data_IF_351271632776
#
_entry.id   IF_351271632776
#
_cell.length_a   1.000
_cell.length_b   1.000
_cell.length_c   1.000
_cell.angle_alpha   90.00
_cell.angle_beta   90.00
_cell.angle_gamma   90.00
#
_symmetry.space_group_name_H-M   'P 1'
#
loop_
_entity.id
_entity.type
_entity.pdbx_description
1 polymer ?
#
# COMPACT_ATOMS: atom_id res chain seq x y z
N UNK A 1 -45.85 13.61 -29.85
CA UNK A 1 -44.53 12.40 -30.17
C UNK A 1 -43.46 13.62 -29.35
N UNK A 2 -43.52 14.65 -29.52
CA UNK A 2 -42.12 15.30 -29.04
C UNK A 2 -42.16 15.40 -27.68
N UNK A 3 -43.22 15.40 -26.52
CA UNK A 3 -43.28 15.13 -25.47
C UNK A 3 -42.35 13.80 -24.80
N UNK A 4 -42.49 13.19 -25.77
CA UNK A 4 -41.81 11.52 -24.93
C UNK A 4 -40.78 11.32 -24.99
N UNK A 5 -40.23 12.26 -26.11
CA UNK A 5 -38.44 12.08 -26.46
C UNK A 5 -38.29 12.80 -25.80
N UNK A 6 -38.43 13.67 -25.17
CA UNK A 6 -37.56 14.35 -24.05
C UNK A 6 -37.58 13.81 -22.66
N UNK A 7 -38.83 13.53 -22.48
CA UNK A 7 -38.77 12.49 -21.18
C UNK A 7 -37.88 11.31 -21.43
N UNK A 8 -37.94 10.61 -22.60
CA UNK A 8 -36.53 9.62 -23.08
C UNK A 8 -34.74 10.28 -22.77
N UNK A 9 -35.17 11.62 -23.43
CA UNK A 9 -33.55 11.85 -23.10
C UNK A 9 -32.99 12.54 -21.79
N UNK A 10 -34.40 13.21 -21.08
CA UNK A 10 -33.78 13.09 -19.33
C UNK A 10 -33.70 11.80 -18.77
N UNK A 11 -34.64 11.02 -18.98
CA UNK A 11 -34.58 9.67 -17.90
C UNK A 11 -33.28 8.85 -18.71
N UNK A 12 -32.53 9.06 -20.04
CA UNK A 12 -31.28 8.84 -20.42
C UNK A 12 -30.23 9.55 -19.25
N UNK A 13 -30.86 10.77 -19.47
CA UNK A 13 -29.18 11.45 -18.84
C UNK A 13 -29.16 11.32 -17.48
N UNK A 14 -30.73 11.11 -16.81
CA UNK A 14 -30.19 10.56 -15.29
C UNK A 14 -30.14 9.05 -14.69
N UNK A 15 -29.66 7.86 -15.76
CA UNK A 15 -29.40 6.89 -15.79
C UNK A 15 -27.96 6.86 -15.47
N UNK A 16 -26.71 7.47 -15.90
CA UNK A 16 -25.83 7.22 -16.01
C UNK A 16 -26.05 7.47 -14.13
N UNK A 17 -26.02 6.24 -13.78
CA UNK A 17 -25.71 6.09 -12.31
C UNK A 17 -24.05 6.84 -12.21
N UNK A 18 -23.75 7.09 -11.36
CA UNK A 18 -22.49 7.86 -10.70
C UNK A 18 -21.65 6.38 -10.30
N UNK A 19 -21.30 5.66 -11.28
CA UNK A 19 -19.99 4.67 -11.30
C UNK A 19 -19.20 4.98 -10.71
N UNK A 20 -18.59 4.57 -9.80
CA UNK A 20 -17.13 4.51 -9.12
C UNK A 20 -16.47 5.08 -10.35
N UNK A 21 -15.84 6.15 -10.98
CA UNK A 21 -14.74 6.09 -12.11
C UNK A 21 -13.76 5.93 -11.74
N UNK A 22 -12.94 4.30 -12.20
CA UNK A 22 -11.96 4.22 -12.27
C UNK A 22 -10.86 5.01 -13.46
N UNK A 23 -10.33 6.12 -13.04
CA UNK A 23 -9.81 6.82 -14.25
C UNK A 23 -8.28 6.22 -14.70
N UNK A 24 -7.50 6.15 -15.42
CA UNK A 24 -6.67 5.29 -16.30
C UNK A 24 -5.62 6.71 -16.14
N UNK A 25 -4.50 6.77 -15.29
CA UNK A 25 -3.52 7.62 -15.83
C UNK A 25 -2.28 7.13 -16.83
N UNK A 26 -2.46 5.91 -17.59
CA UNK A 26 -1.69 5.46 -18.24
C UNK A 26 -0.07 4.65 -17.69
N UNK A 27 0.97 5.13 -18.05
CA UNK A 27 2.04 4.93 -17.73
C UNK A 27 2.45 3.19 -17.76
N UNK A 28 1.60 2.29 -19.10
CA UNK A 28 1.18 1.00 -18.55
C UNK A 28 3.06 0.25 -19.29
N UNK A 29 3.41 1.00 -20.14
CA UNK A 29 4.66 -0.03 -20.50
C UNK A 29 5.97 0.26 -19.44
N UNK A 30 6.45 1.52 -19.19
CA UNK A 30 7.38 2.19 -18.01
C UNK A 30 6.93 1.23 -16.35
N UNK A 31 5.71 1.10 -16.20
CA UNK A 31 5.30 0.63 -15.15
C UNK A 31 5.52 -0.81 -15.14
N UNK A 32 5.34 -1.70 -16.13
CA UNK A 32 5.44 -2.78 -16.09
C UNK A 32 6.69 -4.04 -15.89
N UNK A 33 6.53 -4.41 -14.94
CA UNK A 33 7.18 -5.09 -13.61
C UNK A 33 7.34 -6.53 -14.50
N UNK A 34 6.47 -7.14 -15.18
CA UNK A 34 6.46 -8.21 -16.17
C UNK A 34 7.54 -8.41 -17.08
N UNK A 35 8.01 -6.69 -17.58
CA UNK A 35 8.99 -6.59 -19.09
C UNK A 35 10.38 -6.40 -17.96
N UNK A 36 10.36 -6.68 -16.85
CA UNK A 36 11.90 -6.63 -16.23
C UNK A 36 11.81 -7.67 -15.74
N UNK A 37 10.82 -8.43 -15.76
CA UNK A 37 11.33 -9.63 -14.43
C UNK A 37 12.36 -10.55 -14.32
N UNK A 38 13.25 -10.69 -15.44
CA UNK A 38 14.59 -11.57 -15.72
C UNK A 38 15.77 -10.49 -15.15
N UNK A 39 15.53 -9.26 -15.06
CA UNK A 39 16.22 -7.87 -14.13
C UNK A 39 16.01 -7.93 -12.56
N UNK A 40 14.95 -8.64 -12.27
CA UNK A 40 14.12 -8.68 -11.01
C UNK A 40 14.69 -10.02 -10.73
N UNK A 41 15.60 -9.95 -10.18
CA UNK A 41 16.07 -11.57 -10.04
C UNK A 41 15.56 -12.19 -9.15
N UNK A 42 15.43 -13.74 -9.06
CA UNK A 42 14.63 -14.44 -7.89
C UNK A 42 14.90 -14.37 -6.77
N UNK A 43 14.06 -13.28 -6.05
CA UNK A 43 14.80 -13.47 -4.46
C UNK A 43 14.64 -11.85 -3.80
N UNK A 44 14.54 -11.24 -4.76
CA UNK A 44 14.02 -9.89 -4.40
C UNK A 44 12.65 -9.57 -5.07
N UNK A 45 11.31 -9.08 -4.06
CA UNK A 45 10.21 -8.59 -4.55
C UNK A 45 10.33 -6.89 -5.02
N UNK A 46 10.47 -6.68 -6.15
CA UNK A 46 10.03 -5.31 -6.40
C UNK A 46 8.91 -4.64 -5.91
N UNK A 47 8.63 -3.75 -5.38
CA UNK A 47 7.48 -3.37 -4.88
C UNK A 47 7.91 -1.75 -4.96
N UNK A 48 6.73 -1.90 -6.36
CA UNK A 48 6.53 0.28 -6.63
C UNK A 48 6.32 0.61 -5.96
N UNK A 49 6.55 2.25 -5.80
CA UNK A 49 6.28 3.15 -5.08
C UNK A 49 5.89 4.33 -5.41
N UNK A 50 3.99 4.90 -5.19
CA UNK A 50 3.83 5.52 -5.89
C UNK A 50 3.30 7.04 -4.50
N UNK A 51 3.34 8.04 -5.07
CA UNK A 51 2.87 9.00 -3.97
C UNK A 51 2.52 10.12 -4.32
N UNK A 52 1.78 10.70 -3.51
CA UNK A 52 1.50 12.16 -4.02
C UNK A 52 2.66 13.36 -3.35
N UNK A 53 2.46 14.15 -4.06
CA UNK A 53 3.09 15.19 -3.72
C UNK A 53 2.76 16.42 -3.46
N UNK A 54 2.60 17.20 -2.72
CA UNK A 54 2.24 18.57 -2.24
C UNK A 54 0.70 18.38 -3.40
N UNK A 55 -0.46 19.42 -3.17
CA UNK A 55 -1.30 19.42 -3.70
C UNK A 55 -1.87 18.55 -5.52
N UNK A 56 -1.27 18.80 -6.53
CA UNK A 56 -1.70 18.19 -7.31
C UNK A 56 -0.27 17.05 -7.96
N UNK A 57 0.66 17.14 -7.64
CA UNK A 57 1.78 16.11 -8.40
C UNK A 57 1.25 14.28 -7.98
N UNK A 58 1.77 13.77 -8.55
CA UNK A 58 1.91 12.27 -8.07
C UNK A 58 3.03 11.44 -8.67
N UNK A 59 3.92 11.13 -8.69
CA UNK A 59 4.85 10.27 -8.59
C UNK A 59 4.95 8.75 -8.47
N UNK A 60 5.55 8.48 -9.15
CA UNK A 60 6.01 6.61 -9.85
C UNK A 60 7.06 6.49 -9.05
N UNK A 61 7.55 5.36 -8.71
CA UNK A 61 8.67 4.33 -9.14
C UNK A 61 8.52 3.55 -10.16
N UNK A 62 9.78 3.39 -11.03
CA UNK A 62 9.30 1.84 -12.07
C UNK A 62 9.92 1.70 -12.00
N UNK A 63 10.23 0.21 -12.60
CA UNK A 63 10.98 -0.63 -13.16
C UNK A 63 12.25 0.58 -14.59
N UNK A 64 11.46 1.64 -14.76
CA UNK A 64 12.72 2.46 -16.08
C UNK A 64 12.80 3.89 -15.74
N UNK A 65 12.76 3.94 -14.54
CA UNK A 65 12.83 5.25 -13.42
C UNK A 65 11.82 6.14 -12.52
N UNK A 66 12.01 7.02 -12.92
CA UNK A 66 10.91 8.09 -11.74
C UNK A 66 10.08 8.76 -12.54
N UNK A 67 8.84 8.93 -12.16
CA UNK A 67 8.17 9.48 -13.20
C UNK A 67 7.12 10.71 -12.08
N UNK A 68 6.54 11.58 -12.79
CA UNK A 68 5.64 12.40 -12.33
C UNK A 68 4.84 13.36 -13.11
N UNK A 69 3.65 13.44 -13.16
CA UNK A 69 2.38 13.97 -13.63
C UNK A 69 2.23 15.11 -12.76
N UNK A 70 1.19 16.35 -13.04
CA UNK A 70 -0.17 16.69 -12.92
C UNK A 70 -1.13 15.96 -12.80
N UNK A 71 -1.40 15.82 -11.76
CA UNK A 71 -3.84 15.32 -11.51
C UNK A 71 -4.35 16.43 -11.37
N UNK A 72 -3.98 17.57 -11.40
CA UNK A 72 -4.96 18.99 -11.32
C UNK A 72 -5.95 19.16 -12.66
N UNK A 73 -5.48 18.15 -13.69
CA UNK A 73 -6.10 18.47 -14.80
C UNK A 73 -6.15 17.00 -15.20
N UNK A 74 -6.44 16.28 -15.09
CA UNK A 74 -6.88 14.82 -15.18
C UNK A 74 -7.53 14.51 -16.94
N UNK A 75 -7.94 15.41 -18.01
CA UNK A 75 -7.96 15.29 -19.32
C UNK A 75 -6.74 15.56 -20.02
N UNK A 76 -6.09 15.99 -19.82
CA UNK A 76 -4.34 16.37 -19.81
C UNK A 76 -3.37 15.64 -18.77
N UNK A 77 -3.50 14.35 -18.32
CA UNK A 77 -2.30 13.97 -17.63
C UNK A 77 -0.99 13.59 -18.58
N UNK A 78 -0.25 13.88 -18.35
CA UNK A 78 1.18 13.39 -19.12
C UNK A 78 2.29 13.23 -18.40
N UNK A 79 2.79 12.21 -18.12
CA UNK A 79 4.15 11.55 -17.08
C UNK A 79 5.53 12.27 -17.81
N UNK A 80 6.08 12.90 -17.15
CA UNK A 80 7.55 13.58 -17.51
C UNK A 80 8.28 12.64 -16.67
N UNK A 81 9.24 11.61 -17.24
CA UNK A 81 10.30 10.98 -16.42
C UNK A 81 11.01 12.38 -15.67
N UNK A 82 11.77 11.84 -14.97
CA UNK A 82 13.30 12.78 -14.31
C UNK A 82 13.95 12.09 -14.49
N UNK A 83 15.01 12.72 -15.09
CA UNK A 83 16.23 12.28 -16.04
C UNK A 83 17.70 12.58 -14.70
N UNK A 84 17.28 11.25 -13.75
CA UNK A 84 17.78 11.11 -12.71
C UNK A 84 18.51 9.73 -12.66
N UNK A 85 17.34 8.71 -13.35
CA UNK A 85 18.42 7.24 -13.54
C UNK A 85 17.38 6.76 -14.57
N UNK A 86 17.59 5.69 -15.37
CA UNK A 86 17.17 4.34 -16.01
C UNK A 86 16.36 3.31 -15.34
N UNK A 87 17.40 3.31 -14.56
CA UNK A 87 17.30 2.05 -13.08
C UNK A 87 15.94 1.89 -12.24
N UNK A 88 15.91 0.76 -12.02
CA UNK A 88 14.54 0.10 -11.25
C UNK A 88 14.61 1.05 -9.99
N UNK A 89 13.82 1.88 -9.96
CA UNK A 89 13.54 3.03 -8.31
C UNK A 89 12.69 1.96 -7.18
N UNK A 90 13.80 1.67 -6.34
CA UNK A 90 13.04 0.73 -5.14
C UNK A 90 12.32 1.54 -4.42
N UNK A 91 12.51 2.75 -4.34
CA UNK A 91 12.17 3.85 -2.97
C UNK A 91 12.32 4.95 -3.72
N UNK A 92 11.47 6.27 -3.66
CA UNK A 92 12.28 7.70 -3.37
C UNK A 92 11.59 8.57 -2.73
N UNK A 93 12.07 10.05 -2.40
CA UNK A 93 11.20 11.21 -1.37
C UNK A 93 11.39 12.34 -2.26
N UNK A 94 10.02 12.91 -2.32
CA UNK A 94 10.41 14.02 -2.99
C UNK A 94 9.71 15.25 -1.93
N UNK A 95 10.69 16.33 -1.52
CA UNK A 95 10.39 17.43 -1.13
C UNK A 95 10.40 18.91 -1.52
N UNK A 96 9.68 19.30 -2.40
CA UNK A 96 9.63 20.65 -2.82
C UNK A 96 10.57 20.05 -4.00
N UNK A 97 11.98 20.95 -4.06
CA UNK A 97 12.91 20.38 -5.10
C UNK A 97 13.61 19.88 -5.00
N UNK A 98 13.46 19.06 -3.40
CA UNK A 98 14.07 18.01 -2.97
C UNK A 98 14.10 16.80 -3.55
N UNK A 99 14.53 15.74 -4.34
CA UNK A 99 14.19 14.36 -5.16
C UNK A 99 15.40 13.53 -4.56
N UNK A 100 14.98 12.35 -3.56
CA UNK A 100 15.77 11.33 -3.32
C UNK A 100 15.30 10.23 -3.71
N UNK A 101 16.09 9.45 -4.84
CA UNK A 101 15.91 8.27 -5.28
C UNK A 101 17.14 7.25 -5.37
N UNK A 102 16.41 5.96 -4.37
CA UNK A 102 16.90 5.03 -4.33
C UNK A 102 16.81 3.95 -5.43
N UNK A 103 17.66 3.61 -6.19
CA UNK A 103 17.87 2.63 -7.12
C UNK A 103 18.47 1.13 -5.99
N UNK A 104 18.29 -0.28 -6.80
CA UNK A 104 19.39 -1.09 -6.45
C UNK A 104 20.34 -0.60 -6.30
N UNK A 105 21.24 0.39 -6.81
CA UNK A 105 23.06 0.49 -6.48
C UNK A 105 23.25 1.47 -6.07
N UNK A 106 22.43 2.80 -6.31
CA UNK A 106 22.93 4.12 -5.75
C UNK A 106 21.54 4.71 -5.20
N UNK A 107 21.94 6.03 -4.14
CA UNK A 107 21.49 6.97 -3.91
C UNK A 107 21.81 7.89 -4.71
N UNK A 108 20.33 8.11 -5.15
CA UNK A 108 20.92 9.87 -5.57
C UNK A 108 20.09 10.69 -5.15
N UNK A 109 20.59 12.03 -5.00
CA UNK A 109 19.96 13.33 -4.86
C UNK A 109 19.56 14.66 -5.89
N UNK A 110 18.95 15.04 -5.85
CA UNK A 110 18.46 16.30 -6.30
C UNK A 110 17.80 17.23 -5.78
N UNK A 111 18.66 18.64 -5.70
CA UNK A 111 17.81 19.67 -5.36
C UNK A 111 17.20 20.78 -6.23
N UNK A 112 16.61 20.51 -7.52
CA UNK A 112 16.50 20.99 -8.63
C UNK A 112 15.48 20.38 -9.55
N UNK A 113 14.73 19.94 -7.69
CA UNK A 113 13.65 19.56 -8.55
C UNK A 113 13.57 17.99 -9.70
N UNK A 114 14.35 16.95 -9.59
CA UNK A 114 14.95 16.36 -10.41
C UNK A 114 15.65 16.61 -11.65
N UNK A 115 15.60 17.56 -12.01
CA UNK A 115 16.57 17.99 -13.33
C UNK A 115 18.03 17.40 -13.51
N UNK A 116 18.58 17.37 -11.93
CA UNK A 116 20.13 16.73 -12.29
C UNK A 116 20.40 16.37 -10.54
N UNK A 117 20.97 14.93 -10.90
CA UNK A 117 21.45 14.44 -9.96
C UNK A 117 22.83 13.82 -9.67
N UNK A 118 22.97 13.85 -8.06
CA UNK A 118 24.22 13.65 -7.56
C UNK A 118 24.13 12.29 -6.60
N UNK A 119 24.97 11.21 -7.45
CA UNK A 119 25.22 10.30 -6.19
C UNK A 119 25.79 10.43 -5.01
N UNK A 120 24.61 10.03 -4.20
CA UNK A 120 25.43 10.54 -2.94
C UNK A 120 25.48 8.70 -2.33
N UNK A 121 25.56 7.76 -2.53
CA UNK A 121 25.57 6.49 -1.76
C UNK A 121 25.98 5.31 -2.92
N UNK A 122 26.33 4.22 -2.94
CA UNK A 122 26.34 3.58 -3.58
C UNK A 122 27.52 2.29 -3.11
N UNK A 123 26.72 0.81 -2.97
CA UNK A 123 27.34 -0.60 -2.15
C UNK A 123 27.71 -0.82 -3.19
N UNK A 124 29.19 -1.41 -3.47
CA UNK A 124 29.96 -2.26 -4.01
C UNK A 124 30.44 -3.22 -3.21
N UNK A 125 30.14 -3.97 -2.34
CA UNK A 125 31.19 -5.10 -1.97
C UNK A 125 31.70 -6.08 -3.05
N UNK A 126 32.35 -5.84 -2.94
CA UNK A 126 33.81 -7.31 -3.77
C UNK A 126 33.89 -8.54 -2.38
N UNK A 127 32.97 -9.23 -2.90
CA UNK A 127 33.42 -10.61 -1.97
C UNK A 127 34.68 -11.19 -2.93
N UNK A 128 35.38 -12.00 -2.11
CA UNK A 128 37.10 -12.64 -2.77
C UNK A 128 36.89 -13.04 -4.17
N UNK A 129 37.40 -12.55 -4.99
CA UNK A 129 37.90 -13.60 -6.28
C UNK A 129 37.15 -13.69 -7.37
N UNK A 130 35.85 -14.27 -6.90
CA UNK A 130 35.22 -14.98 -8.01
C UNK A 130 33.57 -14.68 -8.38
N UNK A 131 33.04 -14.17 -7.35
CA UNK A 131 31.31 -13.89 -7.26
C UNK A 131 31.38 -12.67 -6.63
N UNK A 132 30.60 -11.83 -7.43
CA UNK A 132 30.33 -10.15 -7.42
C UNK A 132 29.24 -10.90 -6.83
N UNK A 133 28.75 -9.86 -5.32
CA UNK A 133 27.00 -10.23 -5.03
C UNK A 133 27.27 -8.68 -4.93
N UNK A 134 26.69 -7.79 -5.50
CA UNK A 134 25.98 -6.69 -5.94
C UNK A 134 24.56 -6.82 -4.81
N UNK A 135 24.98 -6.43 -3.05
CA UNK A 135 23.75 -5.77 -2.34
C UNK A 135 22.98 -4.96 -2.94
N UNK A 136 21.89 -5.53 -3.13
CA UNK A 136 20.39 -4.38 -3.65
C UNK A 136 20.46 -3.79 -2.29
N UNK A 137 20.33 -2.32 -2.59
CA UNK A 137 19.42 -1.41 -1.62
C UNK A 137 18.48 -1.74 -1.58
N UNK A 138 17.77 -1.29 -0.66
CA UNK A 138 15.91 -2.04 -0.28
C UNK A 138 15.22 -0.45 -0.26
N UNK A 139 15.63 0.05 0.58
CA UNK A 139 14.36 1.02 1.59
C UNK A 139 15.23 2.47 2.00
N UNK A 140 14.74 3.68 1.48
CA UNK A 140 14.96 4.81 2.24
C UNK A 140 14.31 5.89 2.85
N UNK A 141 14.75 6.04 4.16
CA UNK A 141 13.91 6.78 5.26
C UNK A 141 14.81 8.09 5.10
N UNK A 142 14.00 8.80 4.90
CA UNK A 142 14.05 10.19 5.08
C UNK A 142 13.57 10.74 6.82
N UNK A 143 14.92 11.77 7.19
CA UNK A 143 14.21 12.34 8.26
C UNK A 143 12.94 13.30 8.20
N UNK A 144 11.49 13.39 8.61
CA UNK A 144 10.59 14.22 8.89
C UNK A 144 10.61 15.42 9.14
N UNK A 145 12.03 15.96 9.69
CA UNK A 145 12.28 17.43 9.91
C UNK A 145 12.95 17.78 9.15
N UNK A 146 13.65 17.24 8.96
CA UNK A 146 14.75 18.13 7.29
C UNK A 146 15.12 16.80 6.73
N UNK A 147 16.08 17.22 5.55
CA UNK A 147 16.33 15.65 4.52
C UNK A 147 17.60 15.27 4.91
N UNK A 148 18.37 16.09 5.70
CA UNK A 148 19.94 15.90 5.87
C UNK A 148 19.80 14.66 6.17
N UNK A 149 18.98 13.78 7.31
CA UNK A 149 19.20 12.65 8.24
C UNK A 149 18.34 11.06 7.04
N UNK A 150 18.75 10.57 6.73
CA UNK A 150 18.43 9.53 5.75
C UNK A 150 19.52 8.56 5.93
N UNK A 151 18.08 7.05 5.64
CA UNK A 151 19.01 5.92 6.32
C UNK A 151 18.34 5.60 5.07
N UNK A 152 19.40 3.81 4.74
CA UNK A 152 19.46 3.45 3.06
C UNK A 152 19.41 2.04 4.25
N UNK A 153 18.30 1.35 3.71
CA UNK A 153 18.57 0.07 4.24
C UNK A 153 18.91 -1.12 3.11
N UNK A 154 19.54 -2.02 3.47
CA UNK A 154 20.46 -2.93 2.66
C UNK A 154 20.40 -4.90 2.81
N UNK A 155 19.82 -5.13 2.19
CA UNK A 155 19.64 -6.98 1.87
C UNK A 155 20.62 -7.60 2.63
N UNK A 156 21.47 -7.06 3.55
CA UNK A 156 22.51 -8.06 4.13
C UNK A 156 22.73 -7.02 5.55
N UNK A 157 22.62 -7.14 6.70
CA UNK A 157 22.84 -6.98 7.97
C UNK A 157 23.25 -5.84 8.85
N UNK A 158 22.83 -4.92 7.67
CA UNK A 158 23.61 -3.35 8.27
C UNK A 158 22.51 -2.48 7.80
N UNK A 159 22.41 -1.12 8.33
CA UNK A 159 21.97 0.19 7.53
C UNK A 159 23.15 0.97 7.45
N UNK A 160 22.55 1.86 6.46
CA UNK A 160 23.74 3.09 6.31
C UNK A 160 23.04 4.45 6.75
N UNK A 161 23.49 5.17 7.32
CA UNK A 161 22.82 6.55 7.79
C UNK A 161 23.56 7.76 7.58
N UNK A 162 22.91 8.70 7.04
CA UNK A 162 23.89 10.04 6.85
C UNK A 162 23.14 11.04 7.80
N UNK A 163 23.82 12.01 8.07
CA UNK A 163 23.10 13.11 8.80
C UNK A 163 23.18 14.95 7.80
N UNK A 164 24.30 14.94 6.24
CA UNK A 164 24.66 15.75 5.72
C UNK A 164 24.54 15.50 4.67
N UNK A 165 23.34 15.24 4.15
CA UNK A 165 22.85 15.16 2.83
C UNK A 165 23.34 13.98 2.15
N UNK A 166 24.10 12.58 2.54
CA UNK A 166 24.58 11.78 2.01
C UNK A 166 26.65 12.38 1.69
N UNK A 167 27.09 13.16 2.30
CA UNK A 167 28.06 13.62 2.28
C UNK A 167 29.12 12.84 2.61
N UNK A 168 28.94 11.90 3.78
CA UNK A 168 29.30 11.10 5.02
C UNK A 168 28.60 10.29 5.35
N UNK A 169 28.83 9.01 5.80
CA UNK A 169 27.48 7.15 5.66
C UNK A 169 28.64 7.12 6.50
N UNK A 170 27.58 6.93 7.78
CA UNK A 170 27.70 6.05 9.15
C UNK A 170 27.18 4.57 8.82
N UNK A 171 27.55 3.32 9.33
CA UNK A 171 27.22 2.06 8.93
C UNK A 171 26.75 1.63 10.59
N UNK A 172 25.64 1.07 10.59
CA UNK A 172 25.15 0.54 12.08
C UNK A 172 24.54 -1.02 11.74
N UNK A 173 25.73 -1.64 12.35
CA UNK A 173 26.06 -3.33 12.18
C UNK A 173 24.42 -4.17 12.94
N UNK A 174 24.46 -5.34 12.18
CA UNK A 174 23.95 -6.41 13.02
C UNK A 174 22.16 -5.73 13.29
N UNK A 175 22.06 -5.02 12.26
CA UNK A 175 20.00 -4.83 12.30
C UNK A 175 19.27 -5.39 11.29
N UNK A 176 19.88 -6.20 10.48
CA UNK A 176 19.70 -7.24 9.56
C UNK A 176 18.09 -6.83 8.80
N UNK A 177 17.61 -5.36 8.60
CA UNK A 177 16.66 -4.50 7.98
C UNK A 177 16.68 -4.43 6.74
N UNK A 178 15.61 -4.89 6.04
CA UNK A 178 15.15 -4.73 4.36
C UNK A 178 14.38 -3.27 4.41
N UNK A 179 13.33 -2.76 5.99
CA UNK A 179 12.68 -2.23 5.02
C UNK A 179 12.75 -0.59 6.79
N UNK A 180 12.72 0.83 6.59
CA UNK A 180 12.84 1.02 8.06
C UNK A 180 11.59 2.43 7.91
N UNK A 181 10.56 2.82 8.59
CA UNK A 181 9.75 3.99 8.40
C UNK A 181 10.18 4.47 9.67
N UNK A 182 9.90 5.86 9.14
CA UNK A 182 9.94 7.12 10.43
C UNK A 182 8.21 7.38 10.84
N UNK A 183 8.24 7.00 12.20
CA UNK A 183 6.78 7.36 12.46
C UNK A 183 6.31 8.83 12.41
N UNK A 184 5.55 9.28 11.55
CA UNK A 184 4.79 10.91 10.93
C UNK A 184 4.89 11.34 12.44
N UNK A 185 4.33 10.82 13.24
CA UNK A 185 4.08 11.87 14.81
C UNK A 185 5.10 12.07 15.74
N UNK A 186 6.29 10.57 15.91
CA UNK A 186 7.20 10.90 16.44
C UNK A 186 8.71 10.87 15.70
N UNK A 187 9.63 11.24 15.19
CA UNK A 187 10.55 11.23 14.49
C UNK A 187 11.84 10.50 15.23
N UNK A 188 11.40 10.72 15.84
CA UNK A 188 12.76 9.14 17.28
C UNK A 188 12.41 7.78 17.28
N UNK A 189 10.97 7.93 16.66
CA UNK A 189 10.66 6.44 16.83
C UNK A 189 10.66 5.60 15.11
N UNK A 190 11.26 4.83 14.77
CA UNK A 190 11.44 4.17 13.46
C UNK A 190 10.94 2.78 14.07
N UNK A 191 9.93 2.62 12.65
CA UNK A 191 10.23 0.50 12.45
C UNK A 191 10.47 0.04 11.33
N UNK A 192 10.60 -0.94 11.67
CA UNK A 192 11.62 -1.35 10.79
C UNK A 192 11.25 -3.32 10.51
N UNK A 193 11.50 -3.67 9.51
CA UNK A 193 11.09 -5.19 9.39
C UNK A 193 12.48 -5.64 8.99
N UNK A 194 13.06 -7.05 9.17
CA UNK A 194 14.17 -7.83 8.37
C UNK A 194 13.10 -8.73 7.39
N UNK A 195 13.81 -9.28 6.36
CA UNK A 195 13.60 -10.83 5.74
C UNK A 195 14.73 -11.62 5.91
N UNK A 196 14.82 -12.35 6.60
CA UNK A 196 15.90 -13.46 7.02
C UNK A 196 15.95 -14.33 6.55
N UNK A 197 16.76 -14.79 5.35
CA UNK A 197 16.55 -16.09 4.45
C UNK A 197 17.29 -16.80 5.57
N UNK A 198 17.21 -17.97 5.92
CA UNK A 198 16.89 -19.27 5.38
C UNK A 198 15.12 -19.58 5.75
N UNK A 199 14.69 -18.93 7.23
CA UNK A 199 13.82 -18.87 7.96
C UNK A 199 12.21 -18.87 7.57
N UNK A 200 12.33 -17.86 6.55
CA UNK A 200 10.82 -17.41 5.84
C UNK A 200 10.20 -16.86 6.46
N UNK A 201 10.67 -16.13 8.07
CA UNK A 201 9.67 -15.38 8.51
C UNK A 201 10.72 -13.98 9.07
N UNK A 202 9.36 -13.08 8.64
CA UNK A 202 10.02 -11.79 8.80
C UNK A 202 9.80 -10.95 10.30
N UNK A 203 10.90 -10.46 10.59
CA UNK A 203 10.78 -9.95 12.26
C UNK A 203 10.75 -8.55 11.89
N UNK A 204 9.86 -7.76 12.97
CA UNK A 204 9.75 -6.52 13.31
C UNK A 204 10.48 -6.50 14.70
N UNK A 205 11.53 -4.51 13.82
CA UNK A 205 12.15 -3.71 14.79
C UNK A 205 11.57 -2.86 15.05
N UNK A 206 11.74 -2.01 16.19
CA UNK A 206 11.44 -0.56 16.77
C UNK A 206 12.89 -0.14 17.17
N UNK A 207 13.06 1.00 17.17
CA UNK A 207 13.80 2.44 17.47
C UNK A 207 12.98 3.14 18.02
N UNK A 208 14.08 3.69 19.44
CA UNK A 208 13.36 4.88 20.00
C UNK A 208 14.20 5.96 20.16
N UNK A 209 15.28 6.17 19.59
CA UNK A 209 16.27 7.07 19.59
C UNK A 209 16.68 7.31 18.24
N UNK A 210 15.59 7.41 17.38
CA UNK A 210 16.10 8.00 15.92
C UNK A 210 16.77 7.06 14.97
N UNK A 211 16.72 5.68 15.06
CA UNK A 211 17.46 4.49 14.31
C UNK A 211 18.72 4.22 14.92
N UNK A 212 18.88 4.63 15.62
CA UNK A 212 20.76 4.38 16.26
C UNK A 212 20.82 3.05 16.80
N UNK A 213 20.12 2.31 17.27
CA UNK A 213 19.40 1.29 17.95
C UNK A 213 18.41 0.51 17.36
N UNK A 214 18.02 -0.26 17.77
CA UNK A 214 16.81 -1.51 17.23
C UNK A 214 16.93 -2.83 18.70
N UNK A 215 15.45 -2.99 18.62
CA UNK A 215 15.04 -3.71 19.51
C UNK A 215 13.64 -4.42 19.00
N UNK A 216 13.83 -6.01 19.15
CA UNK A 216 12.70 -6.69 18.75
C UNK A 216 11.66 -6.94 18.88
N UNK A 217 10.68 -6.09 18.47
CA UNK A 217 9.47 -6.23 18.58
C UNK A 217 8.53 -7.41 18.78
N UNK A 218 7.46 -7.57 19.96
CA UNK A 218 6.71 -8.64 20.24
C UNK A 218 5.90 -8.78 19.17
N UNK A 219 5.98 -10.58 19.05
CA UNK A 219 5.70 -10.64 17.78
C UNK A 219 4.45 -11.88 18.29
N UNK A 220 3.42 -12.14 18.69
CA UNK A 220 2.15 -13.11 19.48
C UNK A 220 2.53 -13.85 18.39
N UNK A 221 2.50 -13.79 16.78
CA UNK A 221 1.71 -14.02 15.72
C UNK A 221 2.51 -15.19 15.23
N UNK A 222 4.23 -15.20 15.25
CA UNK A 222 5.15 -16.48 14.52
C UNK A 222 5.06 -16.78 13.28
N UNK A 223 4.19 -15.86 12.02
CA UNK A 223 3.87 -16.33 10.67
C UNK A 223 3.93 -15.42 9.75
N UNK A 224 4.61 -14.49 9.56
CA UNK A 224 5.00 -13.52 8.99
C UNK A 224 5.71 -14.27 8.21
N UNK A 225 5.20 -14.23 6.26
CA UNK A 225 6.39 -14.97 5.46
C UNK A 225 7.31 -13.73 4.80
N UNK A 226 6.08 -12.61 4.60
CA UNK A 226 6.82 -11.68 4.03
C UNK A 226 5.80 -10.47 4.37
N UNK A 227 6.73 -9.45 4.96
CA UNK A 227 6.54 -8.03 5.36
C UNK A 227 6.68 -6.92 3.94
N UNK A 228 6.02 -6.20 3.38
CA UNK A 228 6.01 -5.13 2.36
C UNK A 228 5.58 -3.71 2.83
N UNK A 229 4.65 -3.75 3.96
CA UNK A 229 4.46 -1.82 4.26
C UNK A 229 4.07 -2.20 5.70
N UNK A 230 4.12 -1.04 6.29
CA UNK A 230 3.86 -0.41 7.48
C UNK A 230 2.52 0.50 7.29
N UNK A 231 1.43 0.96 7.80
CA UNK A 231 0.33 2.00 7.51
C UNK A 231 0.97 2.58 8.76
N UNK A 232 0.61 3.81 9.31
CA UNK A 232 1.17 4.31 9.95
C UNK A 232 -0.76 5.62 10.35
N UNK A 233 -1.00 5.32 11.52
CA UNK A 233 -2.44 5.95 11.36
C UNK A 233 -2.42 7.69 11.71
N UNK A 234 -3.04 8.20 11.13
CA UNK A 234 -3.14 9.78 10.49
C UNK A 234 -3.14 10.82 11.93
N UNK A 235 -3.20 10.13 13.23
CA UNK A 235 -3.38 10.74 14.05
C UNK A 235 -3.03 10.41 15.78
N UNK A 236 -3.00 9.00 15.79
CA UNK A 236 -2.44 8.38 17.05
C UNK A 236 -1.13 7.75 16.46
N UNK A 237 -0.11 8.10 16.98
CA UNK A 237 1.22 7.62 16.85
C UNK A 237 1.29 5.85 17.86
N UNK A 238 0.67 5.52 17.90
CA UNK A 238 0.66 4.01 18.74
C UNK A 238 -0.01 3.10 18.12
N UNK A 239 -0.57 3.45 16.76
CA UNK A 239 -1.66 2.52 15.79
C UNK A 239 -0.64 2.33 14.33
N UNK A 240 -0.53 1.40 14.32
CA UNK A 240 -0.01 0.71 12.78
C UNK A 240 -0.50 -0.26 12.73
N UNK A 241 -0.34 -0.60 11.19
CA UNK A 241 -1.03 -1.43 10.63
C UNK A 241 0.34 -2.31 9.65
N UNK A 242 0.71 -3.52 9.85
CA UNK A 242 1.72 -4.08 8.39
C UNK A 242 1.05 -4.95 8.09
N UNK A 243 1.10 -5.33 7.24
CA UNK A 243 0.68 -5.97 5.58
C UNK A 243 1.75 -6.53 4.69
N UNK A 244 1.56 -7.52 4.46
CA UNK A 244 2.40 -8.37 3.33
C UNK A 244 2.04 -9.85 2.81
N UNK A 245 2.29 -10.91 2.34
CA UNK A 245 2.59 -11.73 1.45
C UNK A 245 2.04 -13.25 2.94
N UNK A 246 0.74 -13.19 3.18
CA UNK A 246 0.18 -14.20 4.29
C UNK A 246 -0.03 -13.01 5.61
N UNK A 247 0.37 -12.24 5.95
CA UNK A 247 0.30 -11.65 6.49
C UNK A 247 -0.17 -10.05 7.05
N UNK A 248 -0.98 -9.69 8.23
CA UNK A 248 -1.39 -8.98 8.88
C UNK A 248 -1.56 -8.97 9.90
N UNK A 249 -1.02 -7.82 10.46
CA UNK A 249 -0.77 -7.35 11.97
C UNK A 249 -1.36 -5.87 12.49
N UNK A 250 -1.86 -6.21 13.40
CA UNK A 250 -1.98 -4.66 13.93
C UNK A 250 -1.14 -4.32 15.42
N UNK A 251 -0.73 -3.03 15.47
CA UNK A 251 0.02 -2.57 16.59
C UNK A 251 -0.71 -1.29 16.99
N UNK A 252 -0.46 -1.69 18.88
CA UNK A 252 -1.39 -0.13 19.44
C UNK A 252 -0.67 0.49 20.14
N UNK A 253 0.98 0.24 20.09
CA UNK A 253 2.17 0.56 21.17
C UNK A 253 2.95 1.22 20.32
N UNK A 254 2.97 1.57 19.48
CA UNK A 254 3.96 2.43 18.03
C UNK A 254 5.43 1.00 17.99
N UNK A 255 4.43 -0.21 17.41
CA UNK A 255 5.38 -1.03 16.90
C UNK A 255 6.35 -2.08 17.58
N UNK A 256 6.01 -1.93 19.59
CA UNK A 256 6.68 -2.60 20.06
C UNK A 256 6.26 -3.94 20.08
N UNK A 257 4.66 -4.13 20.02
CA UNK A 257 3.97 -5.17 20.15
C UNK A 257 3.45 -5.42 18.72
N UNK A 258 2.35 -6.71 18.28
CA UNK A 258 2.18 -7.17 17.42
C UNK A 258 1.32 -7.59 17.29
N UNK A 259 0.04 -7.76 17.21
CA UNK A 259 -0.90 -8.71 16.91
C UNK A 259 -1.55 -9.31 15.35
N UNK A 260 -1.63 -10.07 15.17
CA UNK A 260 -1.93 -11.10 13.90
C UNK A 260 -3.26 -10.96 13.74
N UNK A 261 -4.24 -10.46 12.61
CA UNK A 261 -5.33 -10.63 12.13
C UNK A 261 -5.56 -11.63 11.37
N UNK A 262 -5.42 -12.86 11.29
CA UNK A 262 -5.58 -13.71 10.24
C UNK A 262 -6.56 -14.07 9.70
N UNK A 263 -7.29 -14.35 10.69
CA UNK A 263 -9.00 -15.11 10.84
C UNK A 263 -9.75 -14.17 9.86
N UNK A 264 -10.20 -13.00 10.48
CA UNK A 264 -11.22 -12.12 9.73
C UNK A 264 -10.89 -11.19 8.36
N UNK A 265 -9.79 -11.26 8.07
CA UNK A 265 -9.99 -10.40 6.66
C UNK A 265 -10.03 -12.27 5.77
N UNK A 266 -11.69 -12.19 6.16
CA UNK A 266 -12.69 -13.03 5.26
C UNK A 266 -13.30 -12.69 4.46
N UNK A 267 -12.85 -12.37 3.15
CA UNK A 267 -13.17 -12.73 1.89
C UNK A 267 -13.71 -13.69 1.25
N UNK A 268 -12.73 -14.76 2.15
CA UNK A 268 -13.66 -16.47 1.00
C UNK A 268 -13.20 -17.16 2.54
N UNK A 269 -14.07 -18.59 2.69
CA UNK A 269 -13.89 -19.44 3.69
C UNK A 269 -12.83 -19.98 3.98
N UNK A 270 -11.52 -20.17 2.71
CA UNK A 270 -10.93 -20.80 2.47
C UNK A 270 -9.33 -20.55 2.59
N UNK A 271 -9.47 -18.87 2.10
CA UNK A 271 -7.93 -18.22 2.03
C UNK A 271 -7.17 -17.36 2.73
N UNK A 272 -6.12 -17.75 3.45
CA UNK A 272 -5.21 -16.37 3.79
C UNK A 272 -5.15 -15.15 3.24
N UNK A 273 -6.16 -13.97 3.51
CA UNK A 273 -6.61 -12.45 2.69
C UNK A 273 -5.06 -12.27 2.44
N UNK A 274 -4.22 -12.19 1.84
CA UNK A 274 -2.90 -11.47 1.69
C UNK A 274 -3.37 -10.02 1.19
N UNK A 275 -2.56 -8.57 1.94
CA UNK A 275 -2.71 -7.69 1.39
C UNK A 275 -1.07 -6.93 1.51
N UNK A 276 -1.30 -6.94 0.23
CA UNK A 276 0.18 -5.93 -0.26
C UNK A 276 0.28 -5.12 -0.24
N UNK A 277 -0.72 -4.21 -0.01
CA UNK A 277 -0.48 -2.59 0.79
C UNK A 277 -2.10 -2.28 1.49
N UNK A 278 -2.00 -1.55 2.58
CA UNK A 278 -2.80 -0.97 3.08
C UNK A 278 -2.55 0.62 3.44
N UNK A 279 -3.76 1.44 3.88
CA UNK A 279 -3.48 2.82 3.87
C UNK A 279 -4.29 3.06 4.46
N UNK A 280 -4.26 4.42 5.52
CA UNK A 280 -5.52 4.70 6.29
C UNK A 280 -5.93 5.89 5.67
N UNK A 281 -7.04 6.22 6.05
CA UNK A 281 -7.52 7.46 5.24
C UNK A 281 -7.57 8.63 6.25
N UNK A 282 -6.59 9.94 5.60
CA UNK A 282 -6.09 10.87 6.43
C UNK A 282 -7.55 11.84 7.05
N UNK A 283 -8.77 11.52 6.64
CA UNK A 283 -9.98 12.19 6.68
C UNK A 283 -10.85 11.30 7.27
N UNK A 284 -10.51 10.29 7.92
CA UNK A 284 -11.41 8.75 8.75
C UNK A 284 -10.42 8.14 8.97
N UNK A 285 -9.65 8.49 10.23
CA UNK A 285 -8.60 7.52 10.73
C UNK A 285 -9.00 6.39 11.15
N UNK A 286 -10.62 5.76 11.28
CA UNK A 286 -10.60 4.76 11.53
C UNK A 286 -10.44 3.64 10.04
N UNK A 287 -10.86 4.20 9.25
CA UNK A 287 -10.78 4.10 7.87
C UNK A 287 -9.55 3.04 7.07
N UNK A 288 -9.73 1.91 6.94
CA UNK A 288 -8.42 1.61 5.93
C UNK A 288 -8.46 1.33 4.47
N UNK A 289 -8.19 1.20 3.64
CA UNK A 289 -8.25 0.74 2.43
C UNK A 289 -6.84 -0.40 2.08
N UNK A 290 -6.68 -1.45 1.41
CA UNK A 290 -6.63 -2.65 1.67
C UNK A 290 -6.19 -3.26 -0.12
N UNK A 291 -4.67 -3.16 -0.58
CA UNK A 291 -4.67 -3.87 -1.62
C UNK A 291 -4.84 -5.65 -1.08
N UNK A 292 -6.16 -6.45 -2.32
CA UNK A 292 -6.39 -7.66 -1.21
C UNK A 292 -5.56 -8.34 -2.80
N UNK A 293 -4.71 -9.39 -2.40
CA UNK A 293 -4.84 -10.08 -3.64
C UNK A 293 -5.23 -11.88 -3.22
N UNK A 294 -6.30 -12.23 -4.13
CA UNK A 294 -6.54 -13.81 -4.00
C UNK A 294 -4.97 -14.48 -4.46
N UNK A 295 -3.67 -14.92 -3.78
CA UNK A 295 -2.86 -15.88 -4.33
C UNK A 295 -3.53 -17.24 -3.86
N UNK A 296 -4.66 -17.41 -5.01
CA UNK A 296 -4.22 -18.92 -5.36
C UNK A 296 -3.27 -19.11 -6.20
N UNK A 297 -2.04 -19.51 -6.14
CA UNK A 297 -0.90 -20.01 -6.92
C UNK A 297 -1.03 -20.61 -7.76
N UNK A 298 -2.43 -21.29 -7.68
CA UNK A 298 -3.11 -22.27 -8.66
C UNK A 298 -4.07 -22.03 -9.57
N UNK A 299 -4.71 -20.58 -9.69
CA UNK A 299 -5.74 -20.49 -9.92
C UNK A 299 -5.33 -19.37 -11.18
N UNK A 300 -5.58 -19.58 -12.31
CA UNK A 300 -5.48 -18.80 -13.88
C UNK A 300 -6.40 -17.89 -13.71
N UNK A 301 -7.57 -16.96 -13.02
CA UNK A 301 -8.68 -16.48 -12.74
C UNK A 301 -8.03 -14.97 -12.16
N UNK A 302 -7.06 -14.83 -11.92
CA UNK A 302 -6.91 -13.23 -11.70
C UNK A 302 -7.17 -12.10 -12.35
N UNK A 303 -7.80 -11.94 -13.25
CA UNK A 303 -7.94 -10.79 -13.87
C UNK A 303 -8.93 -10.00 -13.20
N UNK A 304 -8.54 -9.29 -11.91
CA UNK A 304 -9.38 -8.82 -10.93
C UNK A 304 -8.58 -7.95 -9.79
N UNK A 305 -8.72 -6.81 -9.78
CA UNK A 305 -8.17 -5.50 -9.08
C UNK A 305 -8.92 -6.19 -7.94
N UNK A 306 -8.95 -6.07 -6.62
CA UNK A 306 -9.78 -5.78 -5.94
C UNK A 306 -9.04 -4.58 -4.27
N UNK A 307 -9.65 -3.89 -3.96
CA UNK A 307 -9.75 -3.51 -3.08
C UNK A 307 -10.67 -3.53 -1.41
N UNK A 308 -9.97 -3.52 -0.74
CA UNK A 308 -10.78 -3.92 0.41
C UNK A 308 -10.85 -2.71 1.48
N UNK A 309 -11.86 -2.50 2.33
CA UNK A 309 -12.30 -1.65 3.35
C UNK A 309 -12.40 -2.24 4.75
N UNK A 310 -11.80 -1.74 5.68
CA UNK A 310 -11.88 -1.43 7.08
C UNK A 310 -12.54 0.01 7.42
N UNK A 311 -13.62 -0.43 8.22
CA UNK A 311 -14.15 1.11 8.98
C UNK A 311 -14.23 0.86 10.29
N UNK A 312 -12.95 -0.22 11.03
CA UNK A 312 -13.23 -0.48 12.88
C UNK A 312 -11.61 -0.25 12.91
N UNK A 313 -10.63 0.39 12.31
CA UNK A 313 -9.28 0.71 12.65
C UNK A 313 -8.34 -0.87 12.02
N UNK A 314 -8.98 -1.60 10.87
CA UNK A 314 -8.66 -2.74 10.28
C UNK A 314 -8.55 -4.42 11.09
N UNK A 315 -9.53 -4.29 12.08
CA UNK A 315 -9.88 -5.27 13.03
C UNK A 315 -10.68 -6.03 11.78
N UNK A 316 -11.57 -5.68 10.77
CA UNK A 316 -12.44 -6.45 10.17
C UNK A 316 -12.55 -5.41 8.34
N UNK A 317 -12.34 -6.47 7.83
CA UNK A 317 -12.43 -6.11 6.34
C UNK A 317 -13.63 -6.15 5.35
N UNK A 318 -13.99 -5.74 4.35
CA UNK A 318 -14.52 -6.31 3.15
C UNK A 318 -14.73 -5.81 1.88
N UNK A 319 -15.03 -6.12 0.69
CA UNK A 319 -14.77 -5.73 -0.52
C UNK A 319 -15.46 -4.12 -0.58
N UNK A 320 -14.35 -3.65 -1.16
CA UNK A 320 -15.24 -2.00 -1.20
C UNK A 320 -15.14 -2.17 -2.78
N UNK A 321 -14.07 -2.21 -3.74
CA UNK A 321 -14.14 -2.38 -4.93
C UNK A 321 -13.38 -3.16 -5.89
N UNK A 322 -13.77 -3.77 -7.04
CA UNK A 322 -13.34 -4.90 -7.92
C UNK A 322 -13.79 -4.31 -9.19
N UNK A 323 -12.59 -4.37 -9.79
CA UNK A 323 -12.32 -4.48 -11.39
C UNK A 323 -11.92 -5.03 -12.04
N UNK A 324 -12.34 -5.84 -13.05
CA UNK A 324 -11.89 -6.80 -14.75
C UNK A 324 -10.69 -6.06 -14.84
N UNK A 325 -9.52 -6.48 -14.97
CA UNK A 325 -8.12 -6.09 -14.97
C UNK A 325 -7.68 -6.78 -16.54
N UNK A 326 -7.61 -6.84 -17.39
CA UNK A 326 -6.65 -7.18 -18.67
C UNK A 326 -5.18 -7.78 -18.00
N UNK A 327 -4.70 -8.64 -18.52
CA UNK A 327 -2.81 -9.05 -18.08
C UNK A 327 -2.80 -8.95 -16.55
N UNK A 328 -3.96 -9.68 -15.65
CA UNK A 328 -3.57 -10.38 -14.54
C UNK A 328 -2.75 -8.86 -13.52
N UNK A 329 -3.21 -7.71 -13.77
CA UNK A 329 -3.17 -6.70 -13.18
C UNK A 329 -3.20 -6.47 -11.91
N UNK A 330 -2.46 -7.07 -10.81
CA UNK A 330 -2.43 -7.09 -9.61
C UNK A 330 -2.26 -5.62 -8.76
N UNK A 331 -3.14 -5.04 -8.10
CA UNK A 331 -2.67 -4.04 -7.30
C UNK A 331 -1.27 -4.12 -6.62
N UNK A 332 -0.39 -3.72 -6.32
CA UNK A 332 0.72 -3.32 -5.73
C UNK A 332 1.13 -2.26 -4.78
N UNK A 333 0.64 -1.24 -4.86
CA UNK A 333 0.74 0.00 -3.93
C UNK A 333 -0.39 1.18 -4.36
N UNK A 334 -0.67 1.64 -3.21
CA UNK A 334 -1.46 2.60 -2.81
C UNK A 334 -1.18 4.09 -2.45
N UNK A 335 -1.39 5.10 -2.60
CA UNK A 335 -1.43 6.12 -2.12
C UNK A 335 -2.71 6.92 -2.07
N UNK A 336 -2.94 8.01 -0.93
CA UNK A 336 -4.27 8.50 -0.80
C UNK A 336 -4.12 10.01 -0.53
N UNK A 337 -4.86 10.44 -0.81
CA UNK A 337 -5.31 11.91 -0.57
C UNK A 337 -6.43 12.55 -0.78
N UNK A 338 -6.70 12.86 0.37
CA UNK A 338 -7.99 13.40 0.13
C UNK A 338 -8.97 12.23 -0.19
N UNK A 339 -9.99 12.02 -0.98
CA UNK A 339 -10.86 11.34 -1.63
C UNK A 339 -10.30 10.45 -2.49
N UNK A 340 -9.23 10.52 -3.28
CA UNK A 340 -8.75 9.86 -4.36
C UNK A 340 -7.40 8.70 -3.46
N UNK A 341 -7.71 7.85 -4.34
CA UNK A 341 -6.81 6.37 -3.71
C UNK A 341 -6.17 6.73 -5.73
N UNK A 342 -4.57 6.70 -5.45
CA UNK A 342 -3.51 6.14 -6.33
C UNK A 342 -3.73 5.08 -6.23
N UNK A 343 -3.55 4.80 -7.42
CA UNK A 343 -3.20 2.81 -7.54
C UNK A 343 -2.44 2.37 -8.65
N UNK A 344 -1.48 1.49 -8.13
CA UNK A 344 -0.18 1.01 -8.56
C UNK A 344 -0.64 -0.67 -9.13
N UNK A 345 -0.72 -0.80 -10.35
CA UNK A 345 -0.51 -2.19 -10.67
C UNK A 345 0.20 -2.91 -11.54
N UNK A 346 0.71 -4.09 -11.60
CA UNK A 346 1.91 -4.84 -11.67
C UNK A 346 1.91 -4.96 -13.42
N UNK A 347 0.62 -4.97 -14.28
CA UNK A 347 1.05 -4.54 -15.59
C UNK A 347 0.09 -3.66 -16.69
N UNK A 348 -0.97 -3.07 -15.51
CA UNK A 348 -1.96 -2.24 -16.25
C UNK A 348 -1.62 -0.71 -15.91
N UNK A 349 -1.00 -0.26 -15.68
CA UNK A 349 -0.24 1.21 -15.56
C UNK A 349 -0.96 1.86 -14.07
N UNK A 350 -1.27 2.84 -14.05
CA UNK A 350 -1.69 3.77 -12.56
C UNK A 350 -3.42 4.32 -12.68
N UNK A 351 -3.88 4.14 -11.84
CA UNK A 351 -5.16 5.03 -11.78
C UNK A 351 -5.70 5.63 -10.84
N UNK A 352 -6.58 6.45 -10.62
CA UNK A 352 -6.98 7.51 -9.56
C UNK A 352 -8.29 6.68 -9.35
N UNK A 353 -9.11 6.45 -8.30
CA UNK A 353 -10.13 6.03 -7.85
C UNK A 353 -10.83 7.29 -6.93
N UNK A 354 -11.84 7.70 -7.13
CA UNK A 354 -12.86 8.78 -5.98
C UNK A 354 -13.42 7.74 -5.28
N UNK A 355 -13.11 7.48 -3.98
CA UNK A 355 -13.46 6.61 -2.71
C UNK A 355 -15.29 7.17 -2.21
N UNK A 356 -15.58 8.19 -2.42
CA UNK A 356 -16.63 8.78 -2.10
C UNK A 356 -18.14 8.61 -3.45
N UNK A 357 -17.05 8.80 -4.50
CA UNK A 357 -18.14 8.31 -5.68
C UNK A 357 -18.33 6.86 -5.61
N UNK A 358 -17.20 5.47 -4.83
CA UNK A 358 -17.35 4.34 -4.45
C UNK A 358 -18.95 3.97 -3.35
N UNK A 359 -18.68 4.81 -2.61
CA UNK A 359 -19.77 4.83 -1.37
C UNK A 359 -20.94 5.88 -2.05
N UNK A 360 -21.29 6.11 -2.67
CA UNK A 360 -22.78 6.89 -3.43
C UNK A 360 -23.04 5.99 -4.21
N UNK A 361 -22.16 4.99 -5.17
CA UNK A 361 -22.71 3.82 -6.01
C UNK A 361 -23.70 2.84 -5.16
N UNK A 362 -22.68 2.52 -4.18
CA UNK A 362 -23.50 1.54 -3.45
C UNK A 362 -24.48 2.01 -3.00
N UNK A 363 -24.80 3.00 -2.19
CA UNK A 363 -26.13 3.61 -1.97
C UNK A 363 -26.97 3.67 -2.44
N UNK A 364 -27.38 3.54 -4.59
CA UNK A 364 -28.06 3.57 -5.20
C UNK A 364 -28.51 2.37 -5.57
N UNK A 365 -28.14 0.93 -5.42
CA UNK A 365 -28.66 -0.31 -5.30
C UNK A 365 -29.87 -0.14 -4.40
N UNK A 366 -30.64 0.24 -5.00
CA UNK A 366 -32.47 0.20 -4.59
C UNK A 366 -32.43 -1.25 -3.92
N UNK A 367 -32.39 -1.09 -2.56
CA UNK A 367 -32.93 -2.44 -1.84
C UNK A 367 -34.30 -2.64 -2.62
N UNK A 368 -33.80 -3.54 -3.64
CA UNK A 368 -35.62 -4.46 -4.49
C UNK A 368 -35.91 -5.28 -2.94
N UNK A 369 -36.65 -4.91 -2.03
CA UNK A 369 -37.44 -5.51 -1.13
C UNK A 369 -37.63 -7.53 -1.83
N UNK A 370 -36.18 -8.29 -1.32
CA UNK A 370 -36.29 -9.76 -1.45
C UNK A 370 -36.81 -9.84 0.28
N UNK A 371 -38.16 -9.55 0.48
CA UNK A 371 -38.49 -10.14 1.76
C UNK A 371 -38.15 -11.51 2.16
N UNK A 372 -36.79 -11.65 2.41
CA UNK A 372 -36.42 -12.80 2.91
C UNK A 372 -36.53 -12.80 4.42
N UNK A 373 -38.10 -13.33 4.67
CA UNK A 373 -38.46 -13.12 5.96
C UNK A 373 -37.29 -13.59 6.85
N UNK A 374 -36.37 -13.59 7.25
CA UNK A 374 -35.06 -14.36 7.55
C UNK A 374 -35.03 -13.50 9.16
N UNK A 375 -34.85 -14.39 9.98
CA UNK A 375 -34.15 -13.74 11.91
C UNK A 375 -33.07 -14.20 11.64
N UNK A 376 -32.20 -13.06 12.83
CA UNK A 376 -31.20 -13.31 13.66
C UNK A 376 -31.49 -13.26 14.69
N UNK A 377 -30.35 -14.48 15.06
CA UNK A 377 -30.39 -14.42 16.52
C UNK A 377 -29.02 -13.23 17.10
N UNK A 378 -29.42 -13.30 18.50
CA UNK A 378 -28.38 -12.35 19.02
C UNK A 378 -26.74 -11.87 18.47
N UNK A 379 -26.66 -13.16 18.08
CA UNK A 379 -25.23 -13.83 17.96
C UNK A 379 -25.26 -13.20 16.22
N UNK A 380 -26.18 -12.46 15.13
CA UNK A 380 -26.29 -12.52 14.14
C UNK A 380 -25.86 -13.48 13.13
N UNK A 381 -26.63 -15.10 13.75
CA UNK A 381 -26.66 -16.06 13.00
C UNK A 381 -28.26 -16.10 12.14
N UNK A 382 -28.15 -16.62 10.82
CA UNK A 382 -29.77 -16.42 10.34
C UNK A 382 -30.80 -17.50 11.37
N UNK A 383 -32.13 -17.56 11.32
CA UNK A 383 -32.68 -18.44 11.74
C UNK A 383 -33.81 -18.91 11.15
N UNK A 384 -34.14 -19.82 10.39
CA UNK A 384 -34.92 -20.11 9.43
C UNK A 384 -36.35 -20.38 9.96
N UNK A 385 -36.33 -21.16 10.93
CA UNK A 385 -37.80 -21.08 12.26
C UNK A 385 -37.46 -20.53 13.64
N UNK A 386 -37.88 -19.51 13.34
CA UNK A 386 -37.55 -18.59 15.28
C UNK A 386 -38.77 -19.24 15.60
N UNK A 387 -38.51 -19.76 17.17
CA UNK A 387 -38.93 -20.38 18.21
C UNK A 387 -39.04 -18.92 18.86
N UNK A 388 -39.63 -19.49 19.97
CA UNK A 388 -40.26 -18.18 21.41
C UNK A 388 -38.70 -17.41 22.02
N UNK A 389 -38.46 -16.14 21.54
CA UNK A 389 -36.84 -15.51 22.11
C UNK A 389 -37.40 -14.00 21.37
N UNK A 390 -36.13 -13.74 21.62
CA UNK A 390 -35.94 -12.39 21.09
C UNK A 390 -34.53 -12.98 20.05
N UNK A 391 -35.15 -12.03 18.22
CA UNK A 391 -34.28 -12.36 16.91
C UNK A 391 -34.34 -10.40 16.99
N UNK A 392 -33.51 -10.31 15.82
CA UNK A 392 -33.33 -9.44 15.36
C UNK A 392 -33.72 -9.54 13.54
N UNK A 393 -34.76 -8.59 13.45
CA UNK A 393 -35.33 -8.86 12.01
C UNK A 393 -35.20 -7.16 11.51
N UNK A 394 -34.74 -7.23 10.17
CA UNK A 394 -34.75 -5.66 9.58
C UNK A 394 -33.92 -4.69 10.27
N UNK A 395 -32.82 -5.49 11.24
CA UNK A 395 -32.02 -4.58 11.75
C UNK A 395 -32.75 -4.18 13.33
N UNK A 396 -33.58 -4.23 13.54
CA UNK A 396 -34.63 -4.50 14.85
C UNK A 396 -34.68 -5.29 15.87
N UNK A 397 -34.58 -5.46 16.73
CA UNK A 397 -35.05 -6.24 18.21
C UNK A 397 -36.78 -6.73 17.82
N UNK A 398 -37.00 -8.16 17.98
CA UNK A 398 -38.22 -8.70 17.85
C UNK A 398 -38.28 -9.59 18.93
N UNK A 399 -39.42 -9.71 19.51
CA UNK A 399 -39.71 -10.84 20.04
C UNK A 399 -40.72 -11.85 19.40
N UNK A 400 -40.72 -12.77 19.58
CA UNK A 400 -41.55 -14.35 18.92
C UNK A 400 -42.11 -14.92 20.15
N UNK A 401 -43.15 -14.32 20.72
CA UNK A 401 -44.35 -15.15 21.81
C UNK A 401 -44.16 -16.88 21.75
#
# INVERSE_FOLDING_TARGET
MKLRQILLSFLLCLSQSMMAQLTSLGLVEESNIENKKNEIKRGSYFIPEIKFVGDNMLCAGTPNGLYKCDIGNLDAVQWEKLPMTDDIIEDFEVRGDTVIVLSRKELLLSVDGGTTAQRRFSDTVFMDDKDYVQRDLCNVAVYPGDAKRIYVAHQINYLSYTDDFGESWTRIEGTGLTDLFYNPHNPNRLVGYSFSKPTTSAEAYVSTDGGLSWIYARDETQQHTDMYRIAFHPTDSNRLALCGNGSYALSFDSGESWQGVYRQVGICEYSVAYLFDAIYDTRNPDVLYGASQYSDFFREDLDTMKIVRSVDGGLTWSEFFAEPMANKGNLLRMDIKDNILALYTSANGIYLLDVDAVDTSISTVEDTPHAVNIHYDLMGRPVANPTRGIYIKDGKKVAIE
#
